data_IF_880058285349
#
_entry.id   IF_880058285349
#
_cell.length_a   1.000
_cell.length_b   1.000
_cell.length_c   1.000
_cell.angle_alpha   90.00
_cell.angle_beta   90.00
_cell.angle_gamma   90.00
#
_symmetry.space_group_name_H-M   'P 1'
#
loop_
_entity.id
_entity.type
_entity.pdbx_description
1 polymer ?
#
# COMPACT_ATOMS: atom_id res chain seq x y z
N UNK A 1 -15.08 -20.33 -2.54
CA UNK A 1 -14.23 -18.96 -3.72
C UNK A 1 -13.07 -18.40 -2.98
N UNK A 2 -11.91 -18.33 -3.27
CA UNK A 2 -10.85 -17.56 -2.81
C UNK A 2 -11.40 -15.74 -1.96
N UNK A 3 -12.48 -15.29 -2.84
CA UNK A 3 -12.57 -14.45 -2.78
C UNK A 3 -13.53 -14.22 -0.65
N UNK A 4 -14.40 -14.56 -1.31
CA UNK A 4 -14.92 -14.71 0.18
C UNK A 4 -14.16 -14.83 1.80
N UNK A 5 -12.70 -15.23 1.38
CA UNK A 5 -11.85 -15.14 2.70
C UNK A 5 -11.76 -13.41 2.70
N UNK A 6 -11.45 -13.25 1.67
CA UNK A 6 -11.15 -11.49 1.61
C UNK A 6 -12.27 -11.04 1.77
N UNK A 7 -13.42 -11.56 1.49
CA UNK A 7 -15.11 -10.35 2.06
C UNK A 7 -15.14 -10.56 3.39
N UNK A 8 -14.61 -11.40 4.45
CA UNK A 8 -15.03 -11.63 6.02
C UNK A 8 -13.80 -11.07 6.57
N UNK A 9 -12.20 -10.82 5.71
CA UNK A 9 -11.23 -9.72 6.59
C UNK A 9 -11.68 -8.16 6.26
N UNK A 10 -12.20 -8.13 4.96
CA UNK A 10 -13.09 -6.32 5.16
C UNK A 10 -13.97 -6.37 5.86
N UNK A 11 -14.78 -6.94 6.36
CA UNK A 11 -15.77 -6.77 7.56
C UNK A 11 -14.97 -6.20 8.79
N UNK A 12 -13.47 -6.72 9.34
CA UNK A 12 -13.26 -6.01 10.54
C UNK A 12 -12.24 -4.71 10.21
N UNK A 13 -12.61 -4.12 9.02
CA UNK A 13 -11.77 -2.79 8.67
C UNK A 13 -12.86 -1.43 9.57
N UNK A 14 -12.34 -1.11 9.99
CA UNK A 14 -13.20 0.02 10.84
C UNK A 14 -13.39 1.48 9.94
N UNK A 15 -12.51 1.42 9.58
CA UNK A 15 -12.28 3.40 9.06
C UNK A 15 -13.38 2.94 7.06
N UNK A 16 -14.02 3.95 7.45
CA UNK A 16 -14.88 3.65 6.37
C UNK A 16 -14.39 3.81 4.61
N UNK A 17 -13.16 4.87 4.71
CA UNK A 17 -12.53 5.36 3.80
C UNK A 17 -11.76 4.25 3.64
N UNK A 18 -10.56 3.47 4.02
CA UNK A 18 -10.24 2.58 4.05
C UNK A 18 -10.91 1.26 3.58
N UNK A 19 -12.01 0.83 4.07
CA UNK A 19 -12.42 -0.21 3.80
C UNK A 19 -12.98 -0.22 2.23
N UNK A 20 -13.46 0.86 1.81
CA UNK A 20 -13.85 1.46 0.59
C UNK A 20 -13.16 0.79 -0.89
N UNK A 21 -11.30 1.19 -0.53
CA UNK A 21 -10.39 1.15 -1.35
C UNK A 21 -9.88 -0.32 -1.21
N UNK A 22 -10.36 -1.64 -0.21
CA UNK A 22 -10.47 -2.97 0.06
C UNK A 22 -11.54 -3.48 -1.14
N UNK A 23 -13.11 -3.08 -0.72
CA UNK A 23 -13.63 -3.21 -1.40
C UNK A 23 -13.80 -3.51 -3.37
N UNK A 24 -13.23 -2.19 -3.78
CA UNK A 24 -12.74 -1.67 -4.75
C UNK A 24 -11.97 -3.12 -5.73
N UNK A 25 -10.86 -3.07 -4.50
CA UNK A 25 -9.99 -4.51 -5.30
C UNK A 25 -10.37 -5.84 -5.11
N UNK A 26 -11.04 -5.70 -4.28
CA UNK A 26 -12.18 -7.38 -4.30
C UNK A 26 -12.88 -7.15 -4.98
N UNK A 27 -13.66 -6.18 -5.72
CA UNK A 27 -14.85 -6.72 -6.61
C UNK A 27 -13.87 -6.28 -8.07
N UNK A 28 -12.90 -6.00 -8.34
CA UNK A 28 -11.76 -6.17 -9.31
C UNK A 28 -11.46 -7.45 -9.53
N UNK A 29 -11.01 -8.43 -7.89
CA UNK A 29 -10.86 -9.59 -8.14
C UNK A 29 -11.58 -10.55 -8.19
N UNK A 30 -12.90 -10.13 -7.94
CA UNK A 30 -13.94 -11.30 -8.40
C UNK A 30 -14.87 -11.19 -9.93
N UNK A 31 -14.32 -9.93 -10.46
CA UNK A 31 -14.46 -9.38 -11.62
C UNK A 31 -13.37 -10.15 -12.91
N UNK A 32 -12.48 -10.78 -12.32
CA UNK A 32 -11.07 -11.58 -12.44
C UNK A 32 -10.25 -10.76 -13.82
N UNK A 33 -10.01 -9.25 -12.73
CA UNK A 33 -9.43 -7.86 -13.35
C UNK A 33 -8.16 -7.98 -12.66
N UNK A 34 -7.75 -9.05 -12.17
CA UNK A 34 -6.12 -9.49 -11.73
C UNK A 34 -5.04 -8.22 -11.28
N UNK A 35 -4.82 -7.59 -12.71
CA UNK A 35 -3.86 -6.55 -12.45
C UNK A 35 -4.56 -5.77 -12.14
N UNK A 36 -5.64 -5.23 -11.82
CA UNK A 36 -6.49 -3.80 -11.74
C UNK A 36 -6.21 -4.25 -9.77
N UNK A 37 -6.83 -5.72 -9.75
CA UNK A 37 -7.23 -5.66 -8.21
C UNK A 37 -6.01 -5.18 -7.24
N UNK A 38 -4.82 -5.54 -8.13
CA UNK A 38 -3.35 -5.40 -7.28
C UNK A 38 -3.09 -3.84 -7.32
N UNK A 39 -3.18 -3.17 -8.03
CA UNK A 39 -3.15 -1.86 -8.69
C UNK A 39 -4.38 -1.04 -7.72
N UNK A 40 -5.14 -1.65 -7.55
CA UNK A 40 -6.15 -0.49 -6.45
C UNK A 40 -6.01 -0.66 -5.13
N UNK A 41 -5.46 -2.25 -4.94
CA UNK A 41 -5.46 -2.59 -3.24
C UNK A 41 -3.80 -1.53 -2.96
N UNK A 42 -2.86 -1.42 -3.94
CA UNK A 42 -1.80 -0.93 -3.47
C UNK A 42 -2.23 0.66 -3.17
N UNK A 43 -3.42 0.94 -4.18
CA UNK A 43 -3.20 2.50 -4.00
C UNK A 43 -3.77 2.89 -2.67
N UNK A 44 -4.92 2.04 -2.08
CA UNK A 44 -5.56 1.93 -0.76
C UNK A 44 -4.18 2.13 0.34
N UNK A 45 -3.45 1.40 0.13
CA UNK A 45 -2.39 0.75 0.88
C UNK A 45 -1.35 2.20 1.37
N UNK A 46 -1.09 2.77 0.00
CA UNK A 46 -0.15 3.87 0.34
C UNK A 46 -0.87 5.13 0.67
N UNK A 47 -2.30 5.24 0.12
CA UNK A 47 -3.03 6.16 0.97
C UNK A 47 -3.23 6.09 2.30
N UNK A 48 -3.70 4.90 3.02
CA UNK A 48 -3.63 4.89 4.30
C UNK A 48 -2.24 5.01 4.86
N UNK A 49 -1.22 5.01 4.57
CA UNK A 49 0.12 5.30 5.09
C UNK A 49 0.34 6.46 4.89
N UNK A 50 -0.05 7.42 3.90
CA UNK A 50 0.46 8.91 3.98
C UNK A 50 -0.50 9.43 5.03
N UNK A 51 -1.96 9.38 5.51
CA UNK A 51 -3.03 9.49 6.19
C UNK A 51 -1.92 8.89 7.49
N UNK A 52 -1.49 8.31 7.89
CA UNK A 52 -0.92 7.75 9.06
C UNK A 52 0.18 9.12 9.69
N UNK A 53 1.52 8.93 8.06
CA UNK A 53 2.47 9.58 8.36
C UNK A 53 1.86 11.42 8.89
N UNK A 54 1.01 11.92 8.06
CA UNK A 54 0.35 13.45 8.37
C UNK A 54 0.04 13.38 9.79
N UNK A 55 -0.88 12.35 10.28
CA UNK A 55 -1.63 12.48 10.99
C UNK A 55 -0.54 12.17 12.59
N UNK A 56 0.21 11.27 12.18
CA UNK A 56 1.23 10.51 13.64
C UNK A 56 3.01 10.96 13.30
N UNK A 57 3.14 11.22 12.22
CA UNK A 57 5.03 11.18 12.45
C UNK A 57 5.30 11.78 11.84
N UNK A 58 4.73 13.08 10.65
CA UNK A 58 5.15 13.89 9.74
C UNK A 58 6.62 14.63 9.78
N UNK A 59 6.47 15.33 11.68
CA UNK A 59 8.05 15.98 11.71
C UNK A 59 8.91 15.53 11.83
N UNK A 60 9.28 13.81 12.01
CA UNK A 60 9.79 13.00 11.66
C UNK A 60 10.16 12.22 10.66
N UNK A 61 9.50 12.05 9.98
CA UNK A 61 9.44 12.05 8.32
C UNK A 61 10.24 12.75 7.54
N UNK A 62 9.69 13.87 7.41
CA UNK A 62 10.23 15.53 7.28
C UNK A 62 11.72 14.96 7.50
N UNK A 63 11.86 14.75 8.65
CA UNK A 63 13.69 15.04 9.22
C UNK A 63 14.65 13.71 8.81
N UNK A 64 13.60 12.83 8.54
CA UNK A 64 14.45 11.59 8.08
C UNK A 64 14.22 11.28 6.11
N UNK A 65 13.15 11.69 5.42
CA UNK A 65 13.36 12.53 4.01
C UNK A 65 14.34 13.05 3.47
N UNK A 66 14.49 14.25 4.20
CA UNK A 66 16.01 15.11 3.82
C UNK A 66 17.18 14.53 3.83
N UNK A 67 17.42 13.26 4.97
CA UNK A 67 18.82 12.86 4.76
C UNK A 67 19.14 11.94 3.61
N UNK A 68 18.36 11.55 3.09
CA UNK A 68 17.94 10.45 1.72
C UNK A 68 17.98 11.07 0.73
N UNK A 69 17.02 12.41 0.99
CA UNK A 69 16.77 13.09 -0.28
C UNK A 69 17.35 14.53 -0.04
N UNK A 70 18.32 14.73 -0.48
CA UNK A 70 18.87 16.36 0.02
C UNK A 70 17.86 17.61 -0.58
N UNK A 71 17.50 17.20 -1.72
CA UNK A 71 16.37 18.53 -2.82
C UNK A 71 14.90 18.30 -1.89
N UNK A 72 14.70 17.26 -0.75
CA UNK A 72 13.06 17.42 -0.23
C UNK A 72 13.02 18.11 0.47
N UNK A 73 11.61 19.02 0.16
CA UNK A 73 10.29 19.80 0.45
C UNK A 73 10.31 18.68 1.27
N UNK A 74 9.69 19.56 2.64
CA UNK A 74 8.96 19.25 4.00
C UNK A 74 7.49 18.99 3.18
N UNK A 75 7.12 17.93 3.75
CA UNK A 75 5.71 17.77 2.92
C UNK A 75 4.92 18.09 4.26
N UNK A 76 3.71 18.61 3.82
CA UNK A 76 2.55 18.99 4.50
C UNK A 76 0.93 18.41 4.15
N UNK A 77 0.99 17.84 2.78
CA UNK A 77 0.08 17.11 2.61
C UNK A 77 0.23 15.27 1.78
N UNK A 78 -0.75 15.56 1.13
CA UNK A 78 -0.68 13.64 0.91
C UNK A 78 -0.05 13.40 -0.28
N UNK A 79 -0.27 14.63 -1.36
CA UNK A 79 0.23 15.41 -2.80
C UNK A 79 1.87 16.00 -2.46
N UNK A 80 2.52 16.08 -1.35
CA UNK A 80 3.62 16.44 -0.66
C UNK A 80 4.24 15.24 -0.72
N UNK A 81 3.69 13.98 -0.20
CA UNK A 81 4.55 13.17 0.36
C UNK A 81 4.62 12.07 -1.15
N UNK A 82 3.91 12.00 -2.33
CA UNK A 82 3.60 11.18 -3.31
C UNK A 82 4.99 11.88 -4.17
N UNK A 83 5.56 13.19 -3.61
CA UNK A 83 6.74 13.29 -4.38
C UNK A 83 7.96 12.28 -4.21
N UNK A 84 7.66 11.60 -3.42
CA UNK A 84 8.67 10.52 -2.90
C UNK A 84 8.27 9.65 -3.74
N UNK A 85 9.43 8.91 -4.26
CA UNK A 85 9.20 7.41 -4.51
C UNK A 85 9.14 6.56 -3.61
N UNK A 86 7.46 5.67 -4.12
CA UNK A 86 6.90 4.71 -3.05
C UNK A 86 8.13 3.62 -2.60
N UNK A 87 8.82 3.39 -3.10
CA UNK A 87 10.40 2.48 -2.15
C UNK A 87 11.43 2.82 -1.37
N UNK A 88 11.82 4.72 -1.48
CA UNK A 88 11.89 5.19 -0.91
C UNK A 88 11.16 5.58 0.63
N UNK A 89 9.86 6.00 0.25
CA UNK A 89 8.89 6.45 1.01
C UNK A 89 8.71 4.71 2.41
N UNK A 90 8.50 3.87 2.18
CA UNK A 90 8.53 2.33 2.39
C UNK A 90 10.35 2.60 3.62
N UNK A 91 11.20 2.60 3.05
CA UNK A 91 12.60 3.00 3.75
C UNK A 91 12.93 3.80 4.38
N UNK A 92 12.07 4.92 4.75
CA UNK A 92 11.45 6.22 5.87
C UNK A 92 10.98 5.50 6.69
N UNK A 93 9.42 4.84 6.37
CA UNK A 93 8.75 4.15 7.47
C UNK A 93 9.49 3.21 8.09
N UNK A 94 9.99 2.47 7.97
CA UNK A 94 10.90 1.43 8.49
C UNK A 94 11.79 2.10 9.32
N UNK A 95 12.89 3.18 8.61
CA UNK A 95 13.83 3.91 9.80
C UNK A 95 12.95 4.33 10.56
N UNK A 96 11.62 4.51 10.60
CA UNK A 96 10.80 5.37 11.57
C UNK A 96 10.61 4.01 12.61
N UNK A 97 10.64 2.96 12.14
CA UNK A 97 10.23 2.15 13.11
C UNK A 97 8.38 2.20 13.07
N UNK A 98 7.73 2.70 11.96
CA UNK A 98 6.54 2.51 12.01
C UNK A 98 6.15 1.29 11.08
N UNK A 99 6.77 0.44 10.20
CA UNK A 99 6.69 -0.21 9.92
C UNK A 99 8.19 -1.62 10.54
N UNK A 100 7.62 -2.38 10.87
CA UNK A 100 9.20 -3.38 10.94
C UNK A 100 9.81 -3.90 9.54
N UNK A 101 10.75 -4.28 9.44
CA UNK A 101 11.94 -4.94 8.54
C UNK A 101 11.01 -5.56 7.29
N UNK A 102 10.55 -6.89 8.30
CA UNK A 102 9.80 -7.95 6.90
C UNK A 102 8.51 -8.13 6.45
N UNK A 103 7.94 -6.71 6.96
CA UNK A 103 6.83 -5.99 6.96
C UNK A 103 7.22 -5.23 5.62
N UNK A 104 8.13 -4.86 5.68
CA UNK A 104 8.94 -3.34 4.71
C UNK A 104 9.50 -4.42 3.40
N UNK A 105 10.29 -5.32 3.75
CA UNK A 105 10.60 -6.63 2.44
C UNK A 105 9.23 -6.67 2.10
N UNK A 106 8.00 -7.65 2.13
CA UNK A 106 7.62 -7.87 1.83
C UNK A 106 6.49 -6.78 0.85
N UNK A 107 6.27 -5.96 1.28
CA UNK A 107 5.69 -4.70 0.79
C UNK A 107 6.56 -4.01 -0.59
N UNK A 108 7.70 -3.95 -0.20
CA UNK A 108 8.34 -3.92 -1.30
C UNK A 108 7.97 -5.05 -2.59
N UNK A 109 8.02 -6.19 -2.66
CA UNK A 109 7.70 -7.40 -3.11
C UNK A 109 6.29 -6.78 -3.82
N UNK A 110 5.14 -6.54 -2.80
CA UNK A 110 3.96 -6.01 -3.02
C UNK A 110 4.35 -4.54 -4.41
N UNK A 111 5.22 -3.63 -4.24
CA UNK A 111 5.22 -2.55 -4.89
C UNK A 111 5.48 -3.10 -6.25
N UNK A 112 6.73 -3.75 -6.17
CA UNK A 112 7.43 -4.80 -7.46
C UNK A 112 6.17 -5.17 -8.40
N UNK A 113 5.27 -5.97 -7.82
CA UNK A 113 4.19 -6.80 -8.53
C UNK A 113 3.07 -6.04 -8.64
N UNK A 114 2.89 -4.47 -8.09
CA UNK A 114 2.05 -3.50 -8.63
C UNK A 114 2.44 -2.80 -9.67
N UNK A 115 3.88 -2.32 -9.79
CA UNK A 115 4.82 -1.98 -10.49
C UNK A 115 4.44 -2.92 -12.17
N UNK A 116 4.99 -4.22 -12.23
CA UNK A 116 4.15 -4.81 -13.17
C UNK A 116 3.28 -5.19 -13.53
N UNK A 117 1.67 -4.74 -12.55
CA UNK A 117 0.61 -4.81 -13.11
C UNK A 117 0.29 -3.46 -14.14
N UNK A 118 1.02 -2.48 -13.72
CA UNK A 118 0.65 -0.65 -13.81
C UNK A 118 1.06 -0.06 -15.31
N UNK A 119 2.17 -1.35 -15.90
CA UNK A 119 2.65 -1.32 -17.18
C UNK A 119 2.65 -2.37 -18.35
N UNK A 120 2.60 -1.50 -19.45
CA UNK A 120 2.76 -2.45 -20.90
C UNK A 120 3.58 -3.39 -20.81
N UNK A 121 3.15 -4.54 -20.65
CA UNK A 121 4.30 -5.43 -20.87
C UNK A 121 3.13 -6.90 -20.72
N UNK A 122 4.24 -7.89 -20.94
CA UNK A 122 3.85 -9.66 -20.90
C UNK A 122 3.52 -10.29 -19.64
N UNK A 123 3.60 -9.08 -18.49
CA UNK A 123 3.19 -10.26 -17.16
C UNK A 123 1.71 -11.00 -17.13
N UNK A 124 1.43 -11.78 -16.94
CA UNK A 124 -0.15 -12.62 -16.21
C UNK A 124 0.15 -12.80 -15.10
N UNK A 125 -0.91 -12.74 -14.79
CA UNK A 125 -1.42 -12.77 -12.90
C UNK A 125 -2.49 -13.27 -12.72
N UNK A 126 -2.15 -14.59 -12.27
CA UNK A 126 -3.83 -16.02 -11.93
C UNK A 126 -4.37 -15.33 -10.16
N UNK A 127 -5.03 -15.38 -10.28
CA UNK A 127 -6.62 -15.17 -9.26
C UNK A 127 -5.35 -15.46 -7.62
N UNK A 128 -5.06 -16.43 -7.75
CA UNK A 128 -4.22 -16.63 -6.27
C UNK A 128 -3.09 -15.73 -5.83
N UNK A 129 -2.27 -15.15 -6.76
CA UNK A 129 -1.41 -13.97 -6.53
C UNK A 129 -1.91 -12.62 -6.54
N UNK A 130 -3.12 -12.35 -7.29
CA UNK A 130 -3.95 -11.20 -6.39
C UNK A 130 -4.23 -11.46 -5.25
N UNK A 131 -4.97 -12.35 -5.01
CA UNK A 131 -5.77 -12.50 -3.60
C UNK A 131 -4.75 -12.57 -2.52
N UNK A 132 -3.45 -12.83 -2.81
CA UNK A 132 -2.19 -13.09 -1.71
C UNK A 132 -1.66 -11.54 -1.21
N UNK A 133 -1.59 -10.57 -3.04
CA UNK A 133 -1.32 -9.12 -2.43
C UNK A 133 -2.72 -8.64 -1.58
N UNK A 134 -3.47 -8.87 -2.34
CA UNK A 134 -4.60 -8.12 -1.48
C UNK A 134 -4.68 -8.81 0.21
N UNK A 135 -4.59 -9.90 0.52
CA UNK A 135 -4.77 -10.15 1.58
C UNK A 135 -3.38 -9.67 3.18
N UNK A 136 -2.09 -9.83 1.84
CA UNK A 136 -0.73 -9.42 2.89
C UNK A 136 -1.21 -7.81 2.98
N UNK A 137 -1.95 -6.48 2.13
CA UNK A 137 -2.36 -5.56 2.74
C UNK A 137 -3.29 -5.20 3.21
N UNK A 138 -4.03 -6.36 3.83
CA UNK A 138 -4.98 -6.34 4.69
C UNK A 138 -4.63 -6.97 5.90
N UNK A 139 -3.21 -7.35 6.26
CA UNK A 139 -2.60 -7.80 7.44
C UNK A 139 -2.09 -7.02 7.78
N UNK A 140 -1.30 -5.98 6.56
CA UNK A 140 0.25 -5.37 7.88
C UNK A 140 0.26 -3.88 7.02
N UNK A 141 -1.51 -3.05 6.53
CA UNK A 141 -1.94 -1.93 6.01
C UNK A 141 -2.64 -2.03 6.46
N UNK A 142 -4.08 -2.26 5.94
CA UNK A 142 -5.31 -1.63 6.48
C UNK A 142 -5.88 -2.29 7.64
N UNK A 143 -5.55 -3.02 8.17
CA UNK A 143 -5.97 -3.46 9.86
C UNK A 143 -4.93 -2.95 10.72
N UNK A 144 -3.95 -2.30 10.48
CA UNK A 144 -3.08 -1.93 11.35
C UNK A 144 -2.90 -0.57 11.52
N UNK A 145 -3.52 0.52 10.09
CA UNK A 145 -3.63 1.74 10.44
C UNK A 145 -5.02 2.49 10.48
#
# INVERSE_FOLDING_TARGET
MVANGLRKQLATITNETTRTFVEESIKALEARLYRSAIVLSWVGAVSVLYDHVLSTCLNNFNAEAVRREAKWKAAKTQDDLARMKEFDFLQVLAALSVIGKSVKEELEVCLKLRNGCGHPNSLVVGEQRASAHIEMLIQNVFAKF
#
